data_IF_227762723701
#
_entry.id   IF_227762723701
#
_cell.length_a   1.000
_cell.length_b   1.000
_cell.length_c   1.000
_cell.angle_alpha   90.00
_cell.angle_beta   90.00
_cell.angle_gamma   90.00
#
_symmetry.space_group_name_H-M   'P 1'
#
loop_
_entity.id
_entity.type
_entity.pdbx_description
1 polymer ?
#
# COMPACT_ATOMS: atom_id res chain seq x y z
N UNK A 1 -2.98 15.08 -16.42
CA UNK A 1 -2.75 14.93 -15.19
C UNK A 1 -1.31 16.10 -14.53
N UNK A 2 -0.92 16.99 -15.70
CA UNK A 2 -0.19 17.90 -14.53
C UNK A 2 -1.35 19.27 -14.67
N UNK A 3 -2.74 19.29 -15.31
CA UNK A 3 -3.40 20.17 -14.54
C UNK A 3 -3.88 19.77 -12.99
N UNK A 4 -4.34 18.78 -13.04
CA UNK A 4 -4.94 18.01 -11.52
C UNK A 4 -3.51 18.14 -10.55
N UNK A 5 -2.33 17.93 -11.01
CA UNK A 5 -1.42 18.14 -9.81
C UNK A 5 -1.29 19.41 -10.07
N UNK A 6 -1.62 21.08 -10.47
CA UNK A 6 -1.66 22.07 -10.17
C UNK A 6 -2.92 22.43 -9.49
N UNK A 7 -4.02 21.82 -9.49
CA UNK A 7 -5.08 22.35 -8.91
C UNK A 7 -5.09 21.65 -7.22
N UNK A 8 -4.41 20.91 -7.33
CA UNK A 8 -4.73 19.84 -5.78
C UNK A 8 -3.79 21.09 -4.98
N UNK A 9 -5.09 21.11 -3.53
CA UNK A 9 -5.36 22.08 -2.77
C UNK A 9 -3.83 21.95 -2.04
N UNK A 10 -2.69 20.60 -1.61
CA UNK A 10 -1.73 20.47 -1.61
C UNK A 10 -0.87 20.00 -2.99
N UNK A 11 0.19 20.77 -3.46
CA UNK A 11 0.62 19.90 -4.85
C UNK A 11 1.70 19.43 -4.44
N UNK A 12 1.72 17.77 -4.63
CA UNK A 12 2.67 16.78 -4.64
C UNK A 12 3.72 17.64 -4.68
N UNK A 13 5.33 17.04 -4.40
CA UNK A 13 6.32 17.55 -3.85
C UNK A 13 6.99 16.73 -3.71
N UNK A 14 8.12 16.39 -4.09
CA UNK A 14 9.44 15.43 -3.69
C UNK A 14 9.99 15.66 -1.68
N UNK A 15 10.56 15.10 -1.83
CA UNK A 15 11.08 15.05 -0.60
C UNK A 15 11.69 16.42 -0.51
N UNK A 16 12.43 16.89 -1.72
CA UNK A 16 13.63 17.95 -1.96
C UNK A 16 12.45 19.26 -2.25
N UNK A 17 11.20 19.78 -2.11
CA UNK A 17 10.46 20.59 -2.46
C UNK A 17 9.91 20.85 -4.14
N UNK A 18 10.84 19.75 -4.84
CA UNK A 18 10.92 19.73 -6.36
C UNK A 18 8.72 19.50 -6.57
N UNK A 19 8.29 20.06 -7.34
CA UNK A 19 7.11 20.20 -7.55
C UNK A 19 6.68 19.09 -8.25
N UNK A 20 5.70 18.11 -8.20
CA UNK A 20 5.75 16.92 -8.87
C UNK A 20 4.80 17.30 -10.39
N UNK A 21 5.55 16.89 -11.56
CA UNK A 21 4.71 16.92 -12.66
C UNK A 21 5.07 15.88 -13.44
N UNK A 22 4.16 15.46 -14.67
CA UNK A 22 4.35 14.32 -15.47
C UNK A 22 4.93 14.40 -16.81
N UNK A 23 5.89 13.26 -17.17
CA UNK A 23 6.55 13.62 -18.27
C UNK A 23 6.50 12.18 -19.53
N UNK A 24 6.96 12.41 -20.29
CA UNK A 24 6.99 11.50 -21.30
C UNK A 24 8.22 10.05 -20.92
N UNK A 25 8.55 8.85 -21.34
CA UNK A 25 9.40 8.02 -20.05
C UNK A 25 10.32 8.29 -21.20
N UNK A 26 10.72 9.11 -22.38
CA UNK A 26 12.03 9.21 -22.51
C UNK A 26 13.11 10.10 -21.82
N UNK A 27 12.34 11.46 -21.07
CA UNK A 27 13.22 11.48 -20.20
C UNK A 27 14.02 11.32 -19.04
N UNK A 28 13.46 10.28 -18.68
CA UNK A 28 13.97 9.43 -17.38
C UNK A 28 15.58 8.15 -17.85
N UNK A 29 15.18 8.06 -19.22
CA UNK A 29 16.29 7.03 -19.93
C UNK A 29 17.82 6.81 -19.33
N UNK A 30 18.32 8.34 -19.72
CA UNK A 30 19.52 7.80 -19.02
C UNK A 30 19.82 7.82 -17.35
N UNK A 31 19.31 7.88 -16.45
CA UNK A 31 19.15 7.55 -14.99
C UNK A 31 18.23 6.64 -13.93
N UNK A 32 17.08 6.18 -15.08
CA UNK A 32 16.41 5.45 -14.28
C UNK A 32 14.87 6.38 -13.57
N UNK A 33 13.56 5.72 -13.45
CA UNK A 33 12.48 6.23 -13.44
C UNK A 33 12.82 7.33 -11.95
N UNK A 34 13.29 6.15 -10.74
CA UNK A 34 13.26 6.53 -9.23
C UNK A 34 14.29 7.72 -9.60
N UNK A 35 15.34 7.75 -10.01
CA UNK A 35 16.70 8.72 -9.60
C UNK A 35 16.18 10.27 -10.59
N UNK A 36 15.15 10.12 -11.96
CA UNK A 36 14.70 10.92 -12.75
C UNK A 36 13.61 11.82 -11.68
N UNK A 37 12.75 11.10 -11.17
CA UNK A 37 11.73 11.64 -10.39
C UNK A 37 12.35 12.51 -8.92
N UNK A 38 13.45 11.69 -8.25
CA UNK A 38 14.29 12.56 -7.50
C UNK A 38 14.87 13.83 -7.75
N UNK A 39 15.52 13.84 -9.15
CA UNK A 39 16.53 15.12 -9.50
C UNK A 39 15.50 16.18 -10.16
N UNK A 40 14.11 16.25 -10.02
CA UNK A 40 13.64 16.60 -11.75
C UNK A 40 11.81 17.22 -10.76
N UNK A 41 11.49 16.11 -9.95
CA UNK A 41 10.23 16.00 -9.41
C UNK A 41 8.96 15.66 -11.01
N UNK A 42 9.65 15.37 -12.22
CA UNK A 42 8.77 14.45 -13.01
C UNK A 42 8.91 13.44 -13.29
N UNK A 43 7.77 12.70 -13.26
CA UNK A 43 6.87 11.46 -13.07
C UNK A 43 7.15 10.64 -14.27
N UNK A 44 7.76 9.78 -14.98
CA UNK A 44 7.39 9.23 -16.64
C UNK A 44 5.95 8.66 -16.38
N UNK A 45 5.41 8.95 -17.11
CA UNK A 45 3.79 8.49 -17.45
C UNK A 45 3.47 8.54 -19.21
N UNK A 46 3.34 7.27 -19.60
CA UNK A 46 2.40 6.56 -20.89
C UNK A 46 1.77 7.32 -21.32
N UNK A 47 1.34 8.23 -22.41
CA UNK A 47 -0.06 8.12 -22.56
C UNK A 47 -0.73 6.93 -22.98
N UNK A 48 -2.08 7.17 -22.75
CA UNK A 48 -2.98 5.83 -22.89
C UNK A 48 -2.96 4.64 -21.54
N UNK A 49 -1.53 4.46 -21.19
CA UNK A 49 -1.56 3.39 -20.24
C UNK A 49 -2.19 3.23 -18.74
N UNK A 50 -3.18 2.67 -18.20
CA UNK A 50 -3.98 2.39 -17.10
C UNK A 50 -2.60 2.60 -15.98
N UNK A 51 -1.78 1.67 -15.98
CA UNK A 51 -0.88 1.49 -14.89
C UNK A 51 -0.27 3.11 -14.53
N UNK A 52 0.11 3.68 -15.61
CA UNK A 52 0.61 5.07 -15.15
C UNK A 52 -0.18 6.24 -14.77
N UNK A 53 -1.44 5.85 -15.21
CA UNK A 53 -2.95 7.03 -14.50
C UNK A 53 -2.96 6.45 -13.28
N UNK A 54 -2.88 5.09 -12.78
CA UNK A 54 -2.91 4.65 -11.45
C UNK A 54 -1.95 5.48 -10.66
N UNK A 55 -1.03 5.08 -11.15
CA UNK A 55 0.20 5.73 -11.13
C UNK A 55 0.60 7.28 -10.29
N UNK A 56 -0.26 7.60 -11.08
CA UNK A 56 -0.18 9.32 -11.41
C UNK A 56 -1.21 9.93 -10.12
N UNK A 57 -2.23 8.83 -10.54
CA UNK A 57 -3.13 9.23 -8.82
C UNK A 57 -2.87 9.21 -7.79
N UNK A 58 -1.98 7.90 -7.51
CA UNK A 58 -1.26 7.95 -6.29
C UNK A 58 -0.68 8.95 -5.74
N UNK A 59 0.43 9.16 -6.76
CA UNK A 59 1.17 10.92 -6.79
C UNK A 59 0.38 11.78 -5.77
N UNK A 60 -0.98 11.85 -6.59
CA UNK A 60 -1.83 13.26 -5.90
C UNK A 60 -2.22 12.79 -4.42
N UNK A 61 -2.69 11.28 -4.76
CA UNK A 61 -3.69 11.02 -3.09
C UNK A 61 -2.78 10.82 -2.03
N UNK A 62 -1.42 10.65 -2.34
CA UNK A 62 -0.37 10.25 -1.13
C UNK A 62 0.75 10.66 -1.92
N UNK A 63 0.63 12.00 -2.09
CA UNK A 63 2.37 12.93 -2.15
C UNK A 63 3.37 12.90 -1.23
N UNK A 64 3.06 12.65 0.10
CA UNK A 64 3.88 12.23 1.24
C UNK A 64 4.81 11.03 1.83
N UNK A 65 3.72 10.06 1.19
CA UNK A 65 4.13 8.46 0.91
C UNK A 65 5.19 8.32 -0.02
N UNK A 66 4.66 8.66 -1.61
CA UNK A 66 5.14 8.88 -3.08
C UNK A 66 6.86 9.36 -2.56
N UNK A 67 6.58 10.56 -2.26
CA UNK A 67 8.28 11.20 -2.13
C UNK A 67 9.11 10.81 -1.13
N UNK A 68 8.40 10.12 -0.14
CA UNK A 68 9.30 9.51 0.79
C UNK A 68 10.04 8.27 0.31
N UNK A 69 9.00 7.38 -0.67
CA UNK A 69 9.13 5.83 -0.91
C UNK A 69 10.65 6.16 -1.79
N UNK A 70 10.21 7.18 -3.06
CA UNK A 70 11.10 7.88 -4.41
C UNK A 70 12.34 8.05 -3.24
N UNK A 71 12.45 9.02 -2.43
CA UNK A 71 13.77 9.07 -1.92
C UNK A 71 14.63 8.43 -1.25
N UNK A 72 13.87 7.06 -0.45
CA UNK A 72 14.86 5.88 -0.06
C UNK A 72 14.87 4.73 -1.06
N UNK A 73 14.41 4.70 -2.62
CA UNK A 73 14.40 4.06 -3.71
C UNK A 73 15.83 5.18 -4.48
N UNK A 74 15.68 6.70 -4.21
CA UNK A 74 17.05 7.33 -5.34
C UNK A 74 18.36 7.09 -4.07
N UNK A 75 18.19 6.88 -2.89
CA UNK A 75 19.23 7.00 -2.07
C UNK A 75 20.08 5.28 -1.64
N UNK A 76 19.79 4.24 -2.22
CA UNK A 76 19.69 2.52 -2.17
C UNK A 76 20.48 2.67 -3.45
N UNK A 77 19.54 3.02 -4.47
CA UNK A 77 19.74 2.75 -6.15
C UNK A 77 21.66 2.73 -6.35
N UNK A 78 22.13 3.75 -6.13
CA UNK A 78 24.10 3.90 -6.33
C UNK A 78 24.55 2.98 -5.47
N UNK A 79 24.19 1.96 -4.10
CA UNK A 79 24.54 1.52 -3.60
C UNK A 79 24.41 0.11 -3.75
N UNK A 80 23.61 -0.24 -4.80
CA UNK A 80 23.32 -1.67 -5.51
C UNK A 80 24.09 -1.68 -6.68
N UNK A 81 24.55 -3.22 -6.65
CA UNK A 81 25.08 -3.67 -7.98
C UNK A 81 24.03 -3.96 -9.18
N UNK A 82 23.36 -3.15 -9.30
CA UNK A 82 22.08 -3.65 -10.45
C UNK A 82 20.96 -5.26 -10.21
N UNK A 83 21.08 -5.63 -8.78
CA UNK A 83 20.11 -6.04 -8.00
C UNK A 83 19.36 -5.48 -7.00
N UNK A 84 18.15 -5.38 -7.07
CA UNK A 84 17.20 -4.83 -5.74
C UNK A 84 17.33 -5.14 -4.73
N UNK A 85 17.65 -4.64 -3.40
CA UNK A 85 17.78 -5.00 -2.21
C UNK A 85 16.56 -5.13 -1.55
N UNK A 86 16.64 -5.52 -0.18
CA UNK A 86 15.22 -6.54 0.10
C UNK A 86 14.56 -5.38 0.98
N UNK A 87 15.00 -3.77 1.14
CA UNK A 87 14.33 -2.36 1.37
C UNK A 87 13.36 -1.82 0.13
N UNK A 88 14.30 -2.03 -0.93
CA UNK A 88 13.50 -1.86 -2.27
C UNK A 88 12.44 -2.61 -2.85
N UNK A 89 12.87 -3.89 -2.48
CA UNK A 89 11.42 -5.31 -2.44
C UNK A 89 10.45 -4.08 -1.56
N UNK A 90 10.54 -4.16 -0.27
CA UNK A 90 9.34 -3.84 0.63
C UNK A 90 8.88 -2.34 0.19
N UNK A 91 9.72 -1.41 -0.21
CA UNK A 91 9.16 -0.51 -0.65
C UNK A 91 7.97 -0.39 -2.30
N UNK A 92 8.67 -1.21 -3.17
CA UNK A 92 8.06 -1.38 -4.72
C UNK A 92 6.92 -1.99 -4.49
N UNK A 93 6.62 -3.12 -3.16
CA UNK A 93 5.74 -3.48 -2.87
C UNK A 93 4.58 -2.83 -1.83
N UNK A 94 4.79 -2.02 -1.22
CA UNK A 94 3.68 -1.25 -1.15
C UNK A 94 3.74 -0.04 -1.93
N UNK A 95 4.26 0.16 -2.98
CA UNK A 95 3.89 1.11 -4.05
C UNK A 95 3.08 0.31 -4.61
N UNK A 96 3.56 -0.65 -5.39
CA UNK A 96 2.01 -1.96 -6.36
C UNK A 96 1.09 -2.09 -5.94
N UNK A 97 1.02 -2.14 -4.81
CA UNK A 97 -0.03 -3.19 -4.02
C UNK A 97 0.09 -3.08 -2.51
N UNK A 98 0.44 -1.89 -1.79
CA UNK A 98 -0.14 -0.98 -1.24
C UNK A 98 -1.31 -0.91 -0.10
N UNK A 99 -1.72 -1.68 1.05
CA UNK A 99 -3.24 -0.63 1.43
C UNK A 99 -2.67 -0.35 2.70
N UNK A 100 -2.76 1.19 3.21
CA UNK A 100 -3.04 1.86 4.59
C UNK A 100 -4.58 1.57 4.98
N UNK A 101 -3.91 0.64 6.28
CA UNK A 101 -5.12 0.55 6.83
C UNK A 101 -5.29 1.13 8.26
N UNK A 102 -6.05 2.40 8.15
CA UNK A 102 -6.55 3.12 9.10
C UNK A 102 -6.81 1.72 10.54
N UNK A 103 -6.44 1.70 11.89
CA UNK A 103 -7.03 0.92 13.07
C UNK A 103 -7.27 1.42 14.01
N UNK A 104 -8.39 1.41 14.65
CA UNK A 104 -8.62 1.75 15.92
C UNK A 104 -8.85 1.16 16.87
N UNK A 105 -8.67 -0.79 16.74
CA UNK A 105 -8.46 -1.69 17.35
C UNK A 105 -7.10 -2.71 17.04
N UNK A 106 -6.48 -2.96 18.19
CA UNK A 106 -5.28 -3.77 17.44
C UNK A 106 -5.49 -5.26 17.96
N UNK A 107 -7.02 -5.55 17.87
CA UNK A 107 -7.71 -6.90 18.15
C UNK A 107 -7.65 -7.25 16.34
N UNK A 108 -7.66 -6.89 15.90
CA UNK A 108 -8.61 -6.42 14.03
C UNK A 108 -6.88 -6.80 13.77
N UNK A 109 -5.96 -5.89 13.93
CA UNK A 109 -5.11 -5.74 13.22
C UNK A 109 -3.94 -6.94 13.56
N UNK A 110 -3.95 -7.54 14.76
CA UNK A 110 -3.90 -8.92 14.80
C UNK A 110 -4.52 -10.13 14.08
N UNK A 111 -5.92 -10.18 14.07
CA UNK A 111 -6.22 -11.00 13.27
C UNK A 111 -5.79 -10.93 11.44
N UNK A 112 -5.47 -10.06 10.94
CA UNK A 112 -4.85 -9.85 9.83
C UNK A 112 -3.03 -10.59 9.81
N UNK A 113 -2.69 -10.42 11.03
CA UNK A 113 -0.95 -10.39 10.83
C UNK A 113 -1.03 -11.85 11.15
N UNK A 114 -2.10 -12.85 11.97
CA UNK A 114 -2.54 -13.80 11.86
C UNK A 114 -2.97 -14.87 10.95
N UNK A 115 -3.52 -14.30 9.94
CA UNK A 115 -4.13 -14.35 8.71
C UNK A 115 -5.92 -15.60 9.49
N UNK A 116 -6.18 -14.89 10.70
CA UNK A 116 -7.54 -14.84 11.11
C UNK A 116 -8.95 -14.43 10.33
N UNK A 117 -8.62 -14.96 8.93
CA UNK A 117 -10.05 -14.59 7.97
C UNK A 117 -11.55 -14.43 8.44
N UNK A 118 -11.81 -15.51 8.64
CA UNK A 118 -13.16 -15.76 9.03
C UNK A 118 -13.78 -14.59 10.49
N UNK A 119 -12.49 -14.84 11.46
CA UNK A 119 -12.91 -14.19 12.98
C UNK A 119 -12.74 -12.43 11.88
N UNK A 120 -11.97 -12.10 11.50
CA UNK A 120 -12.01 -10.63 11.06
C UNK A 120 -13.19 -10.55 10.17
N UNK A 121 -13.19 -10.82 9.37
CA UNK A 121 -14.29 -10.39 8.28
C UNK A 121 -15.52 -11.06 8.30
N UNK A 122 -15.90 -12.35 8.97
CA UNK A 122 -16.80 -12.68 9.26
C UNK A 122 -17.45 -12.50 10.80
N UNK A 123 -17.13 -13.19 11.54
CA UNK A 123 -17.59 -12.94 13.23
C UNK A 123 -17.37 -11.76 13.76
N UNK A 124 -16.39 -10.53 12.99
CA UNK A 124 -16.06 -9.55 13.74
C UNK A 124 -16.26 -8.13 12.68
N UNK A 125 -17.57 -8.79 12.10
CA UNK A 125 -17.43 -7.66 10.60
C UNK A 125 -17.83 -6.35 11.12
N UNK A 126 -18.82 -6.13 11.77
CA UNK A 126 -19.68 -4.67 12.33
C UNK A 126 -18.19 -4.24 12.83
N UNK A 127 -17.11 -4.74 13.82
CA UNK A 127 -15.96 -4.34 14.44
C UNK A 127 -15.27 -3.64 13.42
N UNK A 128 -15.19 -4.44 12.86
CA UNK A 128 -14.01 -4.39 11.07
C UNK A 128 -14.80 -2.66 10.43
N UNK A 129 -16.16 -2.65 10.33
CA UNK A 129 -16.87 -1.14 9.66
C UNK A 129 -16.41 -0.33 10.53
N UNK A 130 -16.81 -0.79 11.71
CA UNK A 130 -16.49 0.42 12.82
C UNK A 130 -15.13 1.10 12.86
N UNK A 131 -13.93 -0.25 12.62
CA UNK A 131 -12.83 0.43 13.32
C UNK A 131 -11.41 0.03 12.40
N UNK A 132 -12.10 -0.10 11.16
CA UNK A 132 -10.92 -0.42 10.27
C UNK A 132 -11.43 0.87 8.83
N UNK A 133 -10.74 1.32 8.48
CA UNK A 133 -10.74 1.99 7.01
C UNK A 133 -9.23 1.30 6.43
N UNK A 134 -9.78 0.89 4.54
CA UNK A 134 -8.78 0.39 4.19
C UNK A 134 -8.70 1.48 2.85
N UNK A 135 -6.93 1.98 2.92
CA UNK A 135 -6.92 3.08 1.49
C UNK A 135 -5.79 2.38 1.01
N UNK A 136 -6.63 2.07 -0.45
CA UNK A 136 -5.38 1.60 -1.61
C UNK A 136 -4.48 2.70 -1.78
N UNK A 137 -3.27 2.47 -1.29
CA UNK A 137 -1.95 3.24 -2.11
C UNK A 137 -1.84 2.63 -3.03
N UNK A 138 -1.27 1.34 -3.59
CA UNK A 138 -0.94 0.41 -4.47
C UNK A 138 -1.37 0.96 -5.77
N UNK A 139 -0.61 1.30 -6.63
CA UNK A 139 -1.42 1.58 -8.10
C UNK A 139 -1.94 0.56 -9.17
N UNK A 140 -1.01 -0.43 -8.94
CA UNK A 140 -1.09 -1.67 -9.35
C UNK A 140 -2.29 -2.71 -8.66
N UNK A 141 -2.71 -2.42 -7.60
CA UNK A 141 -3.91 -2.83 -6.88
C UNK A 141 -5.03 -2.41 -7.49
N UNK A 142 -5.33 -1.32 -8.08
CA UNK A 142 -6.24 -1.03 -9.08
C UNK A 142 -7.11 -1.21 -9.73
N UNK A 143 -5.60 -1.71 -11.07
CA UNK A 143 -6.00 -2.48 -12.22
C UNK A 143 -6.29 -3.60 -11.95
N UNK A 144 -5.69 -4.35 -11.18
CA UNK A 144 -6.01 -6.11 -10.89
C UNK A 144 -7.48 -6.44 -9.85
N UNK A 145 -8.15 -4.80 -9.39
CA UNK A 145 -9.49 -4.79 -9.10
C UNK A 145 -10.47 -5.10 -10.24
N UNK A 146 -9.99 -4.11 -11.22
CA UNK A 146 -10.87 -4.55 -12.48
C UNK A 146 -11.51 -5.78 -13.16
N UNK A 147 -10.64 -6.88 -12.68
CA UNK A 147 -10.87 -8.09 -13.30
C UNK A 147 -10.29 -8.67 -12.05
N UNK A 148 -11.01 -8.75 -10.91
CA UNK A 148 -10.60 -9.47 -9.60
C UNK A 148 -10.73 -11.30 -9.43
N UNK A 149 -9.56 -11.82 -9.46
CA UNK A 149 -9.35 -13.42 -9.04
C UNK A 149 -9.01 -13.87 -7.94
N UNK A 150 -8.79 -14.67 -7.25
CA UNK A 150 -8.76 -15.66 -6.38
C UNK A 150 -7.17 -15.51 -6.19
N UNK A 151 -6.45 -14.82 -4.79
CA UNK A 151 -5.08 -14.71 -4.48
C UNK A 151 -4.47 -13.80 -4.73
N UNK A 152 -5.52 -12.36 -4.94
CA UNK A 152 -4.94 -10.89 -5.20
C UNK A 152 -4.82 -10.28 -3.67
N UNK A 153 -4.14 -9.98 -3.14
CA UNK A 153 -3.68 -9.52 -2.03
C UNK A 153 -3.06 -8.37 -1.91
N UNK A 154 -3.32 -7.27 -1.12
CA UNK A 154 -2.68 -6.38 -1.16
C UNK A 154 -1.47 -6.88 0.03
N UNK A 155 -0.72 -5.46 0.87
CA UNK A 155 0.40 -5.54 1.41
C UNK A 155 -0.07 -4.42 2.49
N UNK A 156 -0.34 -4.96 3.45
CA UNK A 156 -0.81 -3.74 4.72
C UNK A 156 0.22 -3.20 5.85
N UNK A 157 -0.23 -1.82 5.39
CA UNK A 157 0.40 -1.03 6.51
C UNK A 157 -0.44 -0.76 7.27
N UNK A 158 -0.50 -0.87 8.74
CA UNK A 158 -1.29 -0.36 9.52
C UNK A 158 -0.70 1.40 10.48
N UNK A 159 -1.77 1.91 10.24
CA UNK A 159 -1.77 3.34 11.16
C UNK A 159 -2.64 2.96 12.37
N UNK A 160 -2.45 3.34 13.21
CA UNK A 160 -3.14 3.49 14.58
C UNK A 160 -4.03 4.70 14.49
N UNK A 161 -5.30 4.79 14.31
CA UNK A 161 -5.97 5.73 14.66
C UNK A 161 -7.33 5.93 16.11
N UNK A 162 -8.02 6.69 16.52
CA UNK A 162 -9.21 6.75 17.24
C UNK A 162 -10.21 6.62 16.30
N UNK A 163 -11.54 5.76 16.49
CA UNK A 163 -12.67 5.48 15.82
C UNK A 163 -13.09 7.11 15.89
N UNK A 164 -12.88 8.25 16.63
CA UNK A 164 -13.51 9.77 15.80
C UNK A 164 -12.49 10.06 14.76
N UNK A 165 -11.07 9.80 14.51
CA UNK A 165 -10.73 10.28 12.89
C UNK A 165 -11.11 8.64 12.14
N UNK A 166 -11.66 7.83 11.99
CA UNK A 166 -12.11 7.35 11.44
C UNK A 166 -13.39 7.56 10.65
N UNK A 167 -14.21 8.43 11.44
CA UNK A 167 -15.19 9.28 11.21
C UNK A 167 -15.09 10.48 10.49
N UNK A 168 -13.96 11.05 10.29
CA UNK A 168 -13.65 12.36 9.57
C UNK A 168 -13.91 11.96 7.93
N UNK A 169 -13.71 13.17 7.25
CA UNK A 169 -14.36 13.34 5.62
C UNK A 169 -13.05 12.43 5.18
N UNK A 170 -12.94 11.70 3.83
CA UNK A 170 -12.30 10.55 3.23
C UNK A 170 -11.03 11.55 3.11
N UNK A 171 -11.28 12.68 2.39
CA UNK A 171 -10.04 13.43 2.04
C UNK A 171 -9.22 13.95 3.61
N UNK A 172 -9.72 13.77 4.91
CA UNK A 172 -8.81 14.73 5.90
C UNK A 172 -8.58 12.72 6.48
N UNK A 173 -9.22 11.74 6.10
CA UNK A 173 -8.45 10.84 6.96
C UNK A 173 -7.28 9.93 5.71
N UNK A 174 -7.38 10.47 4.54
CA UNK A 174 -6.35 9.88 3.41
C UNK A 174 -5.17 11.09 3.82
N UNK A 175 -5.26 12.08 4.27
CA UNK A 175 -3.86 13.05 4.70
C UNK A 175 -3.39 12.43 5.48
N UNK A 176 -4.52 12.05 6.75
CA UNK A 176 -3.70 11.72 7.97
C UNK A 176 -2.91 10.50 7.77
N UNK A 177 -3.56 9.60 7.12
CA UNK A 177 -2.90 8.45 6.20
C UNK A 177 -1.39 8.53 5.52
N UNK A 178 -1.94 9.26 4.70
CA UNK A 178 -0.67 9.69 4.00
C UNK A 178 0.82 10.36 4.67
N UNK A 179 0.49 10.87 5.88
CA UNK A 179 1.38 11.15 6.77
C UNK A 179 1.70 10.50 7.54
N UNK A 180 1.36 9.77 7.96
CA UNK A 180 1.34 8.74 8.83
C UNK A 180 2.28 7.10 8.37
N UNK A 181 2.24 6.98 6.84
CA UNK A 181 2.73 5.87 5.91
C UNK A 181 4.37 6.77 5.53
N UNK A 182 4.03 7.97 5.41
CA UNK A 182 5.77 8.64 4.88
C UNK A 182 6.37 8.84 6.00
N UNK A 183 5.85 9.28 7.31
CA UNK A 183 6.52 8.93 8.97
C UNK A 183 7.12 7.33 8.64
N UNK A 184 6.27 6.38 8.35
CA UNK A 184 7.04 5.13 8.69
C UNK A 184 7.64 4.73 7.83
N UNK A 185 7.67 5.28 6.85
CA UNK A 185 8.72 4.79 5.59
C UNK A 185 10.22 5.88 5.35
N UNK A 186 10.13 7.10 6.40
CA UNK A 186 11.51 7.49 6.71
C UNK A 186 11.97 6.61 7.64
N UNK A 187 11.21 6.36 8.76
CA UNK A 187 11.66 5.24 9.99
C UNK A 187 12.17 3.95 9.75
N UNK A 188 11.83 3.67 8.63
CA UNK A 188 12.41 2.60 8.27
C UNK A 188 13.57 1.78 8.46
N UNK A 189 14.09 1.01 9.05
CA UNK A 189 16.18 0.86 9.16
C UNK A 189 15.92 -0.08 7.39
N UNK A 190 17.40 0.28 7.38
CA UNK A 190 17.96 -0.43 6.26
C UNK A 190 18.07 -1.76 5.87
N UNK A 191 18.18 -2.70 6.96
CA UNK A 191 17.81 -4.23 6.92
C UNK A 191 16.32 -4.57 6.75
N UNK A 192 15.37 -3.46 6.28
CA UNK A 192 13.78 -3.45 6.51
C UNK A 192 13.42 -4.57 5.25
N UNK A 193 12.82 -5.51 5.24
CA UNK A 193 11.83 -6.44 4.86
C UNK A 193 10.25 -6.13 4.54
N UNK A 194 10.19 -7.36 3.24
CA UNK A 194 8.59 -7.09 2.77
C UNK A 194 7.60 -8.05 4.03
N UNK A 195 8.40 -8.69 4.91
CA UNK A 195 7.99 -9.27 5.86
C UNK A 195 7.20 -7.95 6.70
N UNK A 196 7.51 -6.97 7.00
CA UNK A 196 6.95 -5.97 7.56
C UNK A 196 5.49 -5.78 7.08
N UNK A 197 5.26 -5.62 6.02
CA UNK A 197 4.02 -5.88 5.01
C UNK A 197 2.72 -7.13 5.15
N UNK A 198 2.21 -7.58 6.17
CA UNK A 198 1.16 -8.82 6.00
C UNK A 198 0.33 -8.35 4.82
N UNK A 199 0.07 -9.76 4.08
CA UNK A 199 -0.67 -9.92 3.22
C UNK A 199 -2.36 -9.60 4.05
N UNK A 200 -3.01 -8.77 2.66
CA UNK A 200 -4.40 -8.73 3.11
C UNK A 200 -5.37 -8.86 1.68
N UNK A 201 -6.24 -10.23 2.03
CA UNK A 201 -7.29 -9.88 1.22
C UNK A 201 -7.99 -8.79 0.98
N UNK A 202 -8.00 -8.22 0.10
CA UNK A 202 -8.55 -6.63 0.59
C UNK A 202 -10.19 -6.71 0.07
N UNK A 203 -10.27 -8.13 -1.08
CA UNK A 203 -11.86 -8.71 -1.22
C UNK A 203 -13.18 -8.91 -0.08
N UNK A 204 -12.09 -9.46 1.07
CA UNK A 204 -12.71 -9.86 2.10
C UNK A 204 -13.30 -8.49 2.58
N UNK A 205 -13.24 -6.95 2.93
CA UNK A 205 -13.38 -6.07 3.08
C UNK A 205 -15.36 -6.01 3.09
N UNK A 206 -15.53 -5.83 4.06
CA UNK A 206 -17.33 -5.55 3.94
C UNK A 206 -17.99 -5.06 3.37
N UNK A 207 -18.69 -5.43 1.89
CA UNK A 207 -19.29 -4.90 1.19
C UNK A 207 -18.37 -4.45 -0.47
N UNK A 208 -17.28 -5.01 -0.40
CA UNK A 208 -16.44 -4.42 -1.52
C UNK A 208 -16.84 -5.69 -2.61
N UNK A 209 -16.48 -6.96 -2.59
CA UNK A 209 -17.62 -8.20 -3.34
C UNK A 209 -18.74 -8.71 -3.01
N UNK A 210 -19.48 -9.12 -4.09
CA UNK A 210 -20.43 -9.87 -4.29
C UNK A 210 -20.24 -11.32 -3.61
N UNK A 211 -21.03 -11.36 -2.70
CA UNK A 211 -21.35 -13.04 -1.98
C UNK A 211 -20.54 -12.76 -0.30
N UNK A 212 -20.22 -11.59 0.02
CA UNK A 212 -19.59 -11.30 1.33
C UNK A 212 -20.55 -11.33 2.18
N UNK A 213 -21.70 -11.17 2.04
CA UNK A 213 -22.88 -11.70 2.74
C UNK A 213 -22.98 -12.77 3.54
N UNK A 214 -22.38 -14.13 2.52
CA UNK A 214 -22.36 -15.61 2.99
C UNK A 214 -21.16 -15.98 3.73
N UNK A 215 -21.24 -16.71 4.84
CA UNK A 215 -19.94 -17.44 5.48
C UNK A 215 -19.27 -17.90 4.35
N UNK A 216 -19.66 -18.49 3.42
CA UNK A 216 -19.14 -19.48 2.57
C UNK A 216 -17.98 -18.92 1.77
N UNK A 217 -18.04 -17.47 1.36
CA UNK A 217 -17.25 -16.47 0.71
C UNK A 217 -15.98 -16.50 1.56
N UNK A 218 -16.15 -16.13 2.93
CA UNK A 218 -14.73 -16.52 3.81
C UNK A 218 -14.04 -17.47 3.88
N UNK A 219 -15.18 -18.63 3.60
CA UNK A 219 -14.11 -20.39 3.88
C UNK A 219 -13.37 -20.61 2.58
N UNK A 220 -13.46 -19.62 1.23
CA UNK A 220 -12.77 -20.07 0.13
C UNK A 220 -11.51 -20.28 0.44
N UNK A 221 -10.69 -20.51 0.67
CA UNK A 221 -9.25 -20.53 1.05
C UNK A 221 -8.25 -20.29 -0.12
N UNK A 222 -8.97 -20.41 -1.49
CA UNK A 222 -8.66 -20.00 -2.29
C UNK A 222 -8.24 -18.23 -2.29
N UNK A 223 -9.93 -17.47 -1.99
CA UNK A 223 -9.13 -16.12 -1.35
C UNK A 223 -8.39 -15.71 -0.13
N UNK A 224 -8.80 -16.48 0.70
CA UNK A 224 -8.64 -16.46 1.97
C UNK A 224 -7.82 -17.78 3.11
N UNK A 225 -6.36 -17.37 2.21
CA UNK A 225 -5.51 -18.18 2.76
C UNK A 225 -5.31 -18.35 4.39
N UNK A 226 -5.15 -19.20 4.76
CA UNK A 226 -4.75 -19.55 6.34
C UNK A 226 -3.23 -19.36 6.04
N UNK A 227 -2.55 -18.73 7.43
CA UNK A 227 -0.90 -18.25 7.21
C UNK A 227 -0.41 -20.37 7.52
N UNK A 228 0.59 -20.44 6.70
CA UNK A 228 1.25 -21.50 6.58
C UNK A 228 2.12 -21.46 7.83
N UNK A 229 1.13 -22.78 8.99
CA UNK A 229 1.85 -23.14 10.07
C UNK A 229 3.21 -23.71 9.71
N UNK A 230 4.28 -22.93 10.17
CA UNK A 230 5.93 -23.87 9.97
C UNK A 230 5.50 -25.23 11.04
N UNK A 231 5.14 -26.30 10.36
CA UNK A 231 4.81 -26.90 12.02
C UNK A 231 6.44 -27.53 11.94
N UNK A 232 6.70 -26.86 13.53
CA UNK A 232 8.08 -26.56 14.08
C UNK A 232 7.68 -28.17 14.71
N UNK A 233 8.03 -29.49 14.43
CA UNK A 233 8.02 -30.77 14.68
C UNK A 233 8.56 -30.06 16.09
N UNK A 234 8.19 -30.60 17.16
CA UNK A 234 8.22 -31.14 18.49
C UNK A 234 8.82 -32.24 18.15
N UNK A 235 10.10 -32.56 17.46
CA UNK A 235 11.27 -33.67 18.00
C UNK A 235 11.44 -33.14 19.65
N UNK A 236 10.33 -33.81 20.63
CA UNK A 236 10.59 -34.59 21.94
C UNK A 236 11.69 -35.01 22.02
N UNK A 237 12.63 -35.16 22.88
CA UNK A 237 13.74 -35.68 23.29
C UNK A 237 13.11 -37.07 23.54
N UNK A 238 13.26 -38.36 23.14
CA UNK A 238 13.39 -39.46 23.48
C UNK A 238 14.68 -40.15 23.15
#
# INVERSE_FOLDING_TARGET
MNQLARTAVQPPRTLEGLPIGFCPPEEAAACGYELHIRATGRVPTRTGNVHDLFNALAWLAFPRSKAAMNARHAARIPREGGARGRLRDLLTLLDESGVVVACADPGLAACVREARWMELFWARREAVQRAMRFVILGHAAYEKAQAPYPGITCKALFINVSEQELGHPVEDLTRLLDAGAATWVQELPEEATPRLLPPLPIFGYPGWMPGNDAPGFYADTRWFRPQRRHDKALETFG
#
